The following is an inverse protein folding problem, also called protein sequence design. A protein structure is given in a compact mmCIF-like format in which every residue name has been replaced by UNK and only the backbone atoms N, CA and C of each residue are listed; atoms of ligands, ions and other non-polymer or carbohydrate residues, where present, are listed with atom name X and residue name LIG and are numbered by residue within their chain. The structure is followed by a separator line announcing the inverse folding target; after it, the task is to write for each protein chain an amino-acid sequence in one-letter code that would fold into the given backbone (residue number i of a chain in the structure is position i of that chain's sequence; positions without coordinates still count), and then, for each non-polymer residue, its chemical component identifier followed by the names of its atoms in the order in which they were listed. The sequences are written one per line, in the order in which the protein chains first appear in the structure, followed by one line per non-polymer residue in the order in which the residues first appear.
data_IF_891425940345
#
_entry.id   IF_891425940345
#
_cell.length_a   1.000
_cell.length_b   1.000
_cell.length_c   1.000
_cell.angle_alpha   90.00
_cell.angle_beta   90.00
_cell.angle_gamma   90.00
#
_symmetry.space_group_name_H-M   'P 1'
#
loop_
_entity.id
_entity.type
_entity.pdbx_description
1 polymer ?
#
# COMPACT_ATOMS: atom_id res chain seq x y z
N UNK A 1 8.39 8.42 22.92
CA UNK A 1 9.20 9.87 22.37
C UNK A 1 9.51 8.79 21.00
N UNK A 2 9.10 9.28 19.96
CA UNK A 2 9.99 8.09 18.17
C UNK A 2 10.83 8.81 17.67
N UNK A 3 11.67 8.74 17.65
CA UNK A 3 13.22 8.78 16.12
C UNK A 3 12.90 10.16 16.08
N UNK A 4 11.82 10.79 15.18
CA UNK A 4 11.30 12.16 14.37
C UNK A 4 11.67 13.43 15.73
N UNK A 5 11.19 13.13 16.81
CA UNK A 5 11.01 14.37 17.79
C UNK A 5 12.65 14.34 18.30
N UNK A 6 13.43 13.43 18.01
CA UNK A 6 15.06 13.51 18.37
C UNK A 6 15.10 14.07 17.52
N UNK A 7 15.20 14.32 15.74
CA UNK A 7 15.80 14.77 15.20
C UNK A 7 15.17 16.08 14.49
N UNK A 8 13.92 16.07 14.92
CA UNK A 8 13.37 17.50 15.35
C UNK A 8 14.22 18.81 16.60
N UNK A 9 14.67 17.75 17.36
CA UNK A 9 15.56 18.39 18.80
C UNK A 9 16.51 18.68 17.95
N UNK A 10 17.41 17.76 17.41
CA UNK A 10 18.30 18.17 16.62
C UNK A 10 18.68 18.87 15.79
N UNK A 11 17.60 19.25 14.98
CA UNK A 11 17.59 20.37 14.00
C UNK A 11 16.99 21.28 14.55
N UNK A 12 16.70 21.57 15.51
CA UNK A 12 16.19 22.91 16.42
C UNK A 12 17.96 23.10 17.36
N UNK A 13 18.97 22.72 17.57
CA UNK A 13 19.81 22.66 18.21
C UNK A 13 20.93 23.65 17.40
N UNK A 14 21.85 24.27 18.77
CA UNK A 14 22.71 25.85 18.40
C UNK A 14 23.86 24.93 18.43
N UNK A 15 24.18 23.90 18.54
CA UNK A 15 25.13 23.37 18.24
C UNK A 15 25.88 22.60 17.33
N UNK A 16 27.07 22.03 17.05
CA UNK A 16 27.93 21.48 15.77
C UNK A 16 26.59 20.98 14.73
N UNK A 17 25.79 20.09 15.18
CA UNK A 17 25.00 19.17 14.91
C UNK A 17 23.63 19.68 13.99
N UNK A 18 23.35 20.34 14.48
CA UNK A 18 22.14 21.65 14.28
C UNK A 18 22.53 22.72 13.39
N UNK A 19 24.19 22.91 13.34
CA UNK A 19 24.44 24.03 12.51
C UNK A 19 24.52 23.16 11.50
N UNK A 20 25.14 21.99 11.26
CA UNK A 20 25.81 21.13 10.23
C UNK A 20 24.29 20.67 9.43
N UNK A 21 23.55 20.06 10.33
CA UNK A 21 22.14 20.06 9.33
C UNK A 21 21.25 21.15 8.50
N UNK A 22 21.76 22.22 9.02
CA UNK A 22 21.24 23.50 8.57
C UNK A 22 21.83 23.95 7.22
N UNK A 23 23.55 24.07 7.60
CA UNK A 23 24.38 23.90 5.88
C UNK A 23 24.23 22.93 4.88
N UNK A 24 23.37 21.72 5.05
CA UNK A 24 22.66 21.10 4.19
C UNK A 24 21.69 21.07 3.98
N UNK A 25 21.00 22.10 4.25
CA UNK A 25 19.28 22.46 3.51
C UNK A 25 18.55 21.57 4.55
N UNK A 26 18.62 20.92 5.93
CA UNK A 26 17.90 20.12 6.61
C UNK A 26 17.41 21.06 7.77
N UNK A 27 16.15 21.54 7.65
CA UNK A 27 15.92 22.86 8.47
C UNK A 27 14.62 21.66 9.82
N UNK A 28 14.68 22.85 10.26
CA UNK A 28 12.96 22.21 11.10
C UNK A 28 11.81 21.87 10.75
N UNK A 29 11.72 22.74 9.85
CA UNK A 29 10.72 23.13 8.75
C UNK A 29 10.64 21.98 7.39
N UNK A 30 11.88 21.77 6.97
CA UNK A 30 11.95 20.85 5.92
C UNK A 30 11.61 19.41 6.49
N UNK A 31 11.94 19.27 7.45
CA UNK A 31 12.03 17.80 8.98
C UNK A 31 10.22 17.82 8.76
N UNK A 32 9.73 19.04 8.80
CA UNK A 32 8.20 18.90 9.58
C UNK A 32 7.55 18.65 8.25
N UNK A 33 7.67 19.52 7.15
CA UNK A 33 7.31 19.06 5.56
C UNK A 33 7.20 17.25 5.26
N UNK A 34 8.29 17.02 5.04
CA UNK A 34 8.79 15.34 5.30
C UNK A 34 7.84 14.45 5.87
N UNK A 35 8.04 15.03 7.40
CA UNK A 35 7.03 14.19 8.72
C UNK A 35 5.50 14.57 8.29
N UNK A 36 5.15 14.96 7.33
CA UNK A 36 3.80 15.24 7.07
C UNK A 36 3.35 14.62 5.81
N UNK A 37 4.21 14.20 4.96
CA UNK A 37 4.44 13.52 4.19
C UNK A 37 3.80 12.15 4.07
N UNK A 38 5.52 11.54 5.06
CA UNK A 38 5.36 10.28 5.57
C UNK A 38 4.11 10.07 6.47
N UNK A 39 3.61 10.27 7.03
CA UNK A 39 2.81 10.24 8.25
C UNK A 39 1.10 10.53 8.02
N UNK A 40 1.00 11.33 7.34
CA UNK A 40 -0.51 12.19 6.84
C UNK A 40 -1.20 12.58 7.99
N UNK A 41 -2.13 12.60 8.90
CA UNK A 41 -2.79 13.42 9.66
C UNK A 41 -2.43 12.01 11.07
N UNK A 42 -2.43 11.07 10.70
CA UNK A 42 -2.41 10.18 12.18
C UNK A 42 -0.83 10.28 12.91
N UNK A 43 -1.40 10.67 14.43
CA UNK A 43 -0.56 11.27 15.68
C UNK A 43 0.26 9.73 16.25
N UNK A 44 1.02 9.70 16.41
CA UNK A 44 2.16 8.93 17.28
C UNK A 44 1.41 8.37 18.44
N UNK A 45 1.01 7.73 18.76
CA UNK A 45 0.31 7.01 20.08
C UNK A 45 0.41 5.68 20.92
N UNK A 46 1.26 5.05 19.99
CA UNK A 46 2.29 3.54 20.08
C UNK A 46 3.67 3.40 20.30
N UNK A 47 4.06 2.57 20.83
CA UNK A 47 5.73 2.60 20.61
C UNK A 47 5.91 1.88 19.24
N UNK A 48 4.99 1.10 18.24
CA UNK A 48 5.46 0.77 17.32
C UNK A 48 4.71 1.88 15.97
N UNK A 49 4.26 3.05 16.01
CA UNK A 49 3.64 3.74 15.18
C UNK A 49 4.32 3.95 13.43
N UNK A 50 5.03 3.70 13.79
CA UNK A 50 5.85 3.73 12.72
C UNK A 50 5.62 2.45 11.39
N UNK A 51 4.80 1.18 12.02
CA UNK A 51 4.68 0.16 11.47
C UNK A 51 3.93 0.18 10.51
N UNK A 52 2.57 1.50 11.21
CA UNK A 52 1.78 1.91 10.42
C UNK A 52 1.14 2.83 9.68
N UNK A 53 2.20 3.43 9.43
CA UNK A 53 2.26 4.37 8.45
C UNK A 53 2.93 3.70 7.01
N UNK A 54 1.88 4.02 6.01
CA UNK A 54 2.01 3.47 4.35
C UNK A 54 2.01 2.17 4.37
N UNK A 55 1.02 1.68 5.04
CA UNK A 55 0.97 0.07 5.60
C UNK A 55 0.81 -0.42 3.90
N UNK A 56 0.17 -0.05 3.34
CA UNK A 56 -0.47 -0.64 1.90
C UNK A 56 1.16 -0.84 1.41
N UNK A 57 2.10 0.12 1.50
CA UNK A 57 3.22 0.27 0.72
C UNK A 57 4.24 -0.64 1.63
N UNK A 58 4.34 -1.35 2.67
CA UNK A 58 5.06 -1.76 3.08
C UNK A 58 4.62 -3.47 2.91
N UNK A 59 3.57 -3.54 3.24
CA UNK A 59 2.83 -4.83 3.19
C UNK A 59 2.19 -5.17 1.63
N UNK A 60 1.78 -4.55 1.07
CA UNK A 60 1.66 -4.76 -0.70
C UNK A 60 2.23 -4.22 -1.62
N UNK A 61 2.09 -4.89 -2.97
CA UNK A 61 2.46 -5.03 -4.27
C UNK A 61 1.79 -4.08 -4.82
N UNK A 62 1.93 -2.95 -5.30
CA UNK A 62 0.93 -2.16 -6.67
C UNK A 62 1.37 -2.78 -8.33
N UNK A 63 0.27 -3.96 -8.23
CA UNK A 63 -0.01 -4.59 -9.33
C UNK A 63 0.03 -3.52 -10.70
N UNK A 64 -0.76 -2.58 -10.10
CA UNK A 64 -0.64 -1.45 -11.89
C UNK A 64 0.48 -0.87 -12.15
N UNK A 65 1.65 -0.59 -10.84
CA UNK A 65 2.25 0.22 -11.02
C UNK A 65 3.69 -1.06 -11.76
N UNK A 66 3.37 -2.18 -11.62
CA UNK A 66 4.17 -3.10 -12.01
C UNK A 66 4.19 -3.26 -13.65
N UNK A 67 2.16 -3.30 -13.82
CA UNK A 67 1.70 -3.23 -15.23
C UNK A 67 2.61 -2.39 -16.09
N UNK A 68 2.17 -1.11 -15.57
CA UNK A 68 3.02 0.19 -16.30
C UNK A 68 4.07 -0.32 -16.82
N UNK A 69 5.39 -1.07 -16.10
CA UNK A 69 6.57 -0.75 -15.76
C UNK A 69 6.77 -2.24 -16.69
N UNK A 70 5.94 -2.65 -17.30
CA UNK A 70 6.02 -3.91 -17.44
C UNK A 70 6.74 -5.22 -16.75
N UNK A 71 6.80 -4.84 -15.96
CA UNK A 71 7.32 -6.15 -14.73
C UNK A 71 6.49 -7.70 -14.48
N UNK A 72 5.18 -7.40 -15.10
CA UNK A 72 4.37 -8.19 -15.05
C UNK A 72 4.44 -9.19 -16.29
N UNK A 73 4.19 -10.63 -16.04
CA UNK A 73 4.26 -11.55 -16.92
C UNK A 73 2.65 -11.41 -18.08
N UNK A 74 2.93 -11.32 -19.10
CA UNK A 74 1.66 -11.77 -20.09
C UNK A 74 0.43 -13.01 -19.82
N UNK A 75 -0.39 -12.26 -19.27
CA UNK A 75 -1.79 -13.47 -19.00
C UNK A 75 -1.76 -14.34 -20.00
N UNK A 76 -1.43 -15.41 -19.93
CA UNK A 76 -2.01 -16.32 -20.86
C UNK A 76 -3.21 -17.40 -20.75
N UNK A 77 -4.27 -17.58 -21.66
CA UNK A 77 -5.71 -18.20 -21.15
C UNK A 77 -6.42 -18.03 -20.21
N UNK A 78 -6.55 -16.77 -19.89
CA UNK A 78 -7.53 -16.22 -18.82
C UNK A 78 -8.14 -15.19 -18.72
N UNK A 79 -9.11 -15.67 -20.18
CA UNK A 79 -9.81 -14.10 -20.31
C UNK A 79 -11.47 -14.25 -19.81
N UNK A 80 -11.62 -15.44 -20.12
CA UNK A 80 -13.17 -15.42 -19.40
C UNK A 80 -12.88 -15.47 -17.73
N UNK A 81 -11.85 -15.80 -17.13
CA UNK A 81 -12.14 -15.26 -15.53
C UNK A 81 -11.73 -14.25 -15.10
N UNK A 82 -10.86 -13.10 -15.58
CA UNK A 82 -10.71 -11.83 -15.67
C UNK A 82 -12.00 -11.04 -15.82
N UNK A 83 -12.71 -11.43 -16.95
CA UNK A 83 -13.93 -10.71 -17.54
C UNK A 83 -14.98 -11.02 -16.54
N UNK A 84 -14.93 -12.60 -15.87
CA UNK A 84 -15.64 -12.77 -14.64
C UNK A 84 -15.62 -11.71 -13.84
N UNK A 85 -14.19 -11.58 -13.33
CA UNK A 85 -13.83 -11.09 -12.00
C UNK A 85 -14.18 -9.26 -11.68
N UNK A 86 -14.25 -8.34 -13.36
CA UNK A 86 -14.58 -7.57 -13.85
C UNK A 86 -15.93 -7.19 -13.71
N UNK A 87 -16.62 -7.90 -13.92
CA UNK A 87 -17.89 -8.13 -14.15
C UNK A 87 -18.34 -7.89 -12.55
N UNK A 88 -18.02 -9.14 -11.55
CA UNK A 88 -18.27 -8.67 -10.36
C UNK A 88 -17.71 -7.31 -9.60
N UNK A 89 -16.62 -6.81 -9.84
CA UNK A 89 -15.90 -5.74 -9.31
C UNK A 89 -17.07 -4.36 -9.76
N UNK A 90 -17.55 -4.42 -10.80
CA UNK A 90 -17.79 -3.64 -11.20
C UNK A 90 -20.17 -3.24 -10.87
N UNK A 91 -20.18 -4.45 -10.34
CA UNK A 91 -21.69 -4.63 -8.98
C UNK A 91 -21.82 -3.39 -8.01
N UNK A 92 -22.61 -2.99 -7.89
CA UNK A 92 -22.79 -2.13 -6.51
C UNK A 92 -23.00 -2.42 -5.28
N UNK A 93 -23.58 -3.60 -5.40
CA UNK A 93 -23.69 -4.49 -3.79
C UNK A 93 -22.94 -6.11 -4.40
N UNK A 94 -22.45 -6.73 -3.14
CA UNK A 94 -21.97 -8.13 -3.45
C UNK A 94 -20.73 -7.81 -4.44
N UNK A 95 -19.86 -6.87 -4.86
CA UNK A 95 -18.93 -6.48 -5.34
C UNK A 95 -17.43 -7.00 -5.42
N UNK A 96 -17.21 -8.17 -4.31
CA UNK A 96 -16.22 -8.87 -4.15
C UNK A 96 -15.87 -10.25 -4.67
N UNK A 97 -15.36 -10.53 -5.57
CA UNK A 97 -15.31 -11.39 -6.31
C UNK A 97 -14.10 -12.46 -5.11
N UNK A 98 -14.80 -14.07 -5.33
CA UNK A 98 -14.03 -14.88 -4.77
C UNK A 98 -12.98 -16.11 -5.65
N UNK A 99 -12.30 -15.90 -5.76
CA UNK A 99 -11.17 -17.22 -6.66
C UNK A 99 -11.34 -18.48 -6.20
N UNK A 100 -11.76 -19.54 -6.80
CA UNK A 100 -11.82 -21.04 -6.33
C UNK A 100 -11.12 -21.45 -7.16
N UNK A 101 -10.40 -22.35 -6.70
CA UNK A 101 -9.49 -23.69 -7.06
C UNK A 101 -8.40 -24.26 -6.54
N UNK A 102 -7.64 -25.38 -6.91
CA UNK A 102 -6.32 -25.83 -6.11
C UNK A 102 -5.57 -24.77 -5.93
N UNK A 103 -4.51 -24.75 -5.25
CA UNK A 103 -3.13 -23.99 -5.04
C UNK A 103 -2.44 -24.10 -6.17
N UNK A 104 -1.82 -23.47 -6.62
CA UNK A 104 -0.74 -22.95 -7.40
C UNK A 104 -1.05 -23.05 -8.80
N UNK A 105 -2.69 -22.81 -9.03
CA UNK A 105 -3.38 -22.84 -10.34
C UNK A 105 -3.36 -21.77 -11.15
N UNK A 106 -2.35 -20.63 -10.55
CA UNK A 106 -1.85 -18.87 -11.15
C UNK A 106 -3.46 -18.12 -10.70
N UNK A 107 -4.19 -18.52 -9.59
CA UNK A 107 -4.78 -17.11 -8.96
C UNK A 107 -4.71 -15.81 -9.25
N UNK A 108 -3.26 -15.81 -8.58
CA UNK A 108 -2.35 -14.27 -8.71
C UNK A 108 -2.76 -13.92 -10.07
N UNK A 109 -2.24 -15.00 -11.22
CA UNK A 109 -2.20 -14.28 -12.55
C UNK A 109 -3.73 -13.38 -12.90
N UNK A 110 -4.76 -13.93 -12.62
CA UNK A 110 -5.95 -13.09 -12.80
C UNK A 110 -5.97 -11.50 -12.25
N UNK A 111 -5.41 -11.24 -11.48
CA UNK A 111 -5.18 -10.37 -10.11
C UNK A 111 -4.23 -9.30 -11.41
N UNK A 112 -3.54 -9.82 -11.62
CA UNK A 112 -2.17 -9.38 -12.29
C UNK A 112 -2.49 -8.42 -13.81
N UNK A 113 -3.77 -9.86 -14.46
CA UNK A 113 -4.36 -9.58 -15.72
C UNK A 113 -5.58 -8.42 -15.93
N UNK A 114 -5.76 -8.43 -14.63
CA UNK A 114 -6.98 -7.08 -13.79
C UNK A 114 -6.29 -6.04 -13.93
N UNK A 115 -4.72 -5.89 -13.31
CA UNK A 115 -4.27 -4.60 -13.37
C UNK A 115 -3.67 -4.44 -14.72
N UNK A 116 -3.14 -4.95 -15.83
CA UNK A 116 -2.76 -5.27 -17.04
C UNK A 116 -3.95 -4.41 -17.68
N UNK A 117 -5.21 -5.04 -17.85
CA UNK A 117 -6.14 -4.56 -18.45
C UNK A 117 -6.97 -2.96 -17.95
N UNK A 118 -6.70 -2.60 -17.00
CA UNK A 118 -6.94 -1.23 -15.73
C UNK A 118 -5.48 -0.38 -16.49
N UNK A 119 -4.41 -0.57 -16.73
CA UNK A 119 -3.51 -0.01 -17.35
C UNK A 119 -3.63 0.32 -18.54
N UNK A 120 -4.23 -0.89 -19.25
CA UNK A 120 -4.67 -0.68 -20.92
C UNK A 120 -5.87 0.30 -21.15
N UNK A 121 -6.70 0.16 -20.25
CA UNK A 121 -7.91 1.19 -20.37
C UNK A 121 -8.92 -0.16 -20.92
N UNK A 122 -9.00 -1.14 -20.75
CA UNK A 122 -9.82 -2.71 -21.26
C UNK A 122 -10.86 -2.99 -20.16
N UNK A 123 -11.32 -2.32 -19.29
CA UNK A 123 -11.81 -2.04 -17.92
C UNK A 123 -13.40 -1.54 -18.17
N UNK A 124 -14.51 -1.57 -17.61
CA UNK A 124 -15.54 -0.68 -17.35
C UNK A 124 -15.09 0.77 -16.45
N UNK A 125 -15.61 1.86 -16.79
CA UNK A 125 -15.48 3.37 -16.77
C UNK A 125 -14.88 3.55 -15.33
N UNK A 126 -15.75 2.87 -14.20
CA UNK A 126 -15.80 2.74 -12.64
C UNK A 126 -14.64 1.77 -12.20
N UNK A 127 -13.86 1.17 -13.21
CA UNK A 127 -12.85 0.76 -12.35
C UNK A 127 -11.29 1.42 -12.84
N UNK A 128 -11.49 2.16 -14.10
CA UNK A 128 -10.37 3.17 -14.66
C UNK A 128 -9.49 3.56 -14.31
N UNK A 129 -9.47 3.67 -12.81
CA UNK A 129 -9.09 4.55 -12.04
C UNK A 129 -8.87 4.04 -10.70
N UNK A 130 -9.32 2.55 -10.65
CA UNK A 130 -8.28 1.80 -9.48
C UNK A 130 -7.52 1.15 -9.96
N UNK A 131 -6.70 1.07 -8.52
CA UNK A 131 -5.65 0.31 -8.28
C UNK A 131 -5.73 -0.70 -7.62
N UNK A 132 -4.93 -2.04 -8.21
CA UNK A 132 -4.58 -3.23 -7.77
C UNK A 132 -3.67 -3.59 -6.39
N UNK A 133 -3.56 -3.68 -5.30
CA UNK A 133 -2.56 -4.01 -4.89
C UNK A 133 -2.68 -5.54 -3.87
N UNK A 134 -1.88 -6.28 -4.16
CA UNK A 134 -1.82 -7.59 -3.66
C UNK A 134 -1.10 -7.61 -2.67
N UNK A 135 -1.81 -8.14 -1.31
CA UNK A 135 -1.23 -8.54 0.30
C UNK A 135 -0.61 -9.32 0.09
N UNK A 136 1.03 -9.25 0.55
CA UNK A 136 1.86 -10.32 0.94
C UNK A 136 1.79 -10.13 2.90
N UNK A 137 0.99 -11.40 3.00
CA UNK A 137 0.61 -12.35 4.54
C UNK A 137 1.91 -12.24 4.46
N UNK A 138 3.34 -12.70 4.34
CA UNK A 138 4.45 -13.30 4.62
C UNK A 138 5.15 -12.02 5.36
N UNK A 139 5.20 -10.85 4.59
CA UNK A 139 5.49 -9.50 4.78
C UNK A 139 5.00 -9.32 6.45
N UNK A 140 3.64 -9.51 6.36
CA UNK A 140 3.12 -8.74 7.50
C UNK A 140 3.15 -9.65 8.68
N UNK A 141 3.60 -11.09 8.96
CA UNK A 141 4.09 -11.60 9.51
C UNK A 141 5.37 -11.57 9.96
N UNK A 142 6.29 -11.51 8.86
CA UNK A 142 7.26 -11.37 8.89
C UNK A 142 8.05 -10.15 9.89
N UNK A 143 8.73 -10.83 11.42
CA UNK A 143 9.67 -9.40 12.04
C UNK A 143 8.34 -9.26 13.34
N UNK A 144 7.34 -10.18 13.30
CA UNK A 144 6.29 -10.12 14.58
C UNK A 144 6.58 -10.56 15.31
N UNK A 145 7.11 -10.07 16.78
CA UNK A 145 7.48 -11.07 18.16
C UNK A 145 6.00 -11.75 18.68
N UNK A 146 4.86 -10.88 18.60
CA UNK A 146 3.94 -10.97 18.95
C UNK A 146 2.89 -10.95 18.39
N UNK A 147 1.43 -11.78 18.48
CA UNK A 147 -0.05 -11.95 17.75
C UNK A 147 -0.33 -10.55 17.57
N UNK A 148 -0.25 -9.98 18.53
CA UNK A 148 -1.10 -8.61 19.23
C UNK A 148 -0.57 -7.83 17.84
N UNK A 149 0.67 -7.93 17.54
CA UNK A 149 1.63 -6.98 16.22
C UNK A 149 1.03 -7.31 15.00
N UNK A 150 0.88 -8.31 14.43
CA UNK A 150 0.10 -8.80 13.30
C UNK A 150 -1.54 -8.42 12.85
N UNK A 151 -2.17 -8.44 14.37
CA UNK A 151 -3.33 -8.22 14.29
C UNK A 151 -3.61 -6.19 13.55
N UNK A 152 -2.70 -5.64 14.73
CA UNK A 152 -2.95 -4.13 14.35
C UNK A 152 -1.83 -3.74 12.91
N UNK A 153 -1.09 -4.35 12.23
CA UNK A 153 -0.64 -4.76 11.04
C UNK A 153 -1.70 -4.62 10.01
N UNK A 154 -2.69 -5.78 10.26
CA UNK A 154 -4.18 -5.81 9.23
C UNK A 154 -4.71 -4.85 9.48
N UNK A 155 -4.91 -4.66 10.42
CA UNK A 155 -5.88 -2.89 10.89
C UNK A 155 -5.75 -2.26 10.37
N UNK A 156 -4.35 -1.75 9.95
CA UNK A 156 -3.78 -0.42 9.54
C UNK A 156 -3.85 -0.42 8.21
N UNK A 157 -3.77 -1.93 7.76
CA UNK A 157 -3.86 -2.06 6.29
C UNK A 157 -5.46 -2.18 5.80
N UNK A 158 -6.47 -2.81 6.51
CA UNK A 158 -7.46 -2.25 5.89
C UNK A 158 -8.24 -0.75 6.21
N UNK A 159 -7.44 -0.35 7.37
CA UNK A 159 -8.26 1.11 7.48
C UNK A 159 -7.32 2.26 6.28
N UNK A 160 -6.11 1.71 5.88
CA UNK A 160 -5.45 2.48 4.57
C UNK A 160 -6.89 2.23 3.63
N UNK A 161 -7.26 0.96 3.10
CA UNK A 161 -7.81 0.79 1.91
C UNK A 161 -9.51 1.17 1.94
N UNK A 162 -9.87 1.48 3.10
CA UNK A 162 -11.04 2.04 3.41
C UNK A 162 -10.86 3.83 3.66
N UNK A 163 -9.77 3.76 3.89
CA UNK A 163 -9.71 5.47 3.38
C UNK A 163 -9.59 6.02 1.95
N UNK A 164 -9.30 4.92 1.57
CA UNK A 164 -9.18 5.10 -0.27
C UNK A 164 -10.42 5.04 -1.31
N UNK A 165 -11.58 5.50 -0.47
CA UNK A 165 -12.77 5.58 -1.11
C UNK A 165 -13.01 5.03 -1.88
N UNK A 166 -12.73 3.85 -2.45
CA UNK A 166 -12.57 2.71 -3.34
C UNK A 166 -12.04 3.21 -4.30
N UNK A 167 -10.79 3.43 -4.57
CA UNK A 167 -10.16 3.74 -5.07
C UNK A 167 -8.92 2.54 -5.37
N UNK A 168 -8.51 1.49 -4.02
CA UNK A 168 -8.25 0.25 -3.91
C UNK A 168 -8.70 -0.71 -4.30
N UNK A 169 -8.58 -1.91 -5.18
CA UNK A 169 -8.80 -2.88 -4.57
C UNK A 169 -7.72 -3.76 -4.33
N UNK A 170 -8.43 -4.23 -3.01
CA UNK A 170 -7.02 -5.24 -2.46
C UNK A 170 -7.71 -6.70 -2.58
N UNK A 171 -6.16 -7.43 -2.84
CA UNK A 171 -6.31 -8.73 -3.76
C UNK A 171 -5.63 -9.76 -2.79
#
# INVERSE_FOLDING_TARGET
MSTEHLLLALASDSGKIGTLLKQNGITREVILAGLKDIRGTQRVTSQNAEDTYQSLKKFGKDLNELARNGKLDPVIGRDEEIRRVLQVLSRRTKNNPVLIGEPGVGKTAIAEGIAQRIVSGDVPENLKTKSIIALDLGSLVAGTQFRGQFEERIKAVIKEVQNSNGEIILF
#
